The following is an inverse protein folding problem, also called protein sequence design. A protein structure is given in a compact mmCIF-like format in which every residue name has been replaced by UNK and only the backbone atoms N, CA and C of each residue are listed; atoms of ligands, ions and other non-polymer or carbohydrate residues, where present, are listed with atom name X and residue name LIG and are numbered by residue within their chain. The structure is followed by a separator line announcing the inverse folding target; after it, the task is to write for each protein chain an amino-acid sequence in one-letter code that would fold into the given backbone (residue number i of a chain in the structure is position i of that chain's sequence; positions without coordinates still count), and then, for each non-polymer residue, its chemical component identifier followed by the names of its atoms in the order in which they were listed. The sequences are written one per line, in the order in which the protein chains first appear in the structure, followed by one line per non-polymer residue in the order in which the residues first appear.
data_IF_873151455954
#
_entry.id   IF_873151455954
#
_cell.length_a   1.000
_cell.length_b   1.000
_cell.length_c   1.000
_cell.angle_alpha   90.00
_cell.angle_beta   90.00
_cell.angle_gamma   90.00
#
_symmetry.space_group_name_H-M   'P 1'
#
loop_
_entity.id
_entity.type
_entity.pdbx_description
1 polymer ?
#
# COMPACT_ATOMS: atom_id res chain seq x y z
N UNK A 1 6.91 4.54 12.23
CA UNK A 1 5.82 5.96 12.52
C UNK A 1 4.86 6.14 11.89
N UNK A 2 4.73 5.47 10.54
CA UNK A 2 3.90 5.88 9.54
C UNK A 2 2.20 5.58 9.83
N UNK A 3 2.03 4.24 10.23
CA UNK A 3 0.79 3.58 10.80
C UNK A 3 0.11 4.76 11.52
N UNK A 4 0.81 5.25 12.68
CA UNK A 4 0.55 6.30 13.45
C UNK A 4 0.25 7.68 12.99
N UNK A 5 1.05 7.95 12.33
CA UNK A 5 0.92 9.17 11.73
C UNK A 5 -0.65 9.21 10.64
N UNK A 6 -0.79 7.89 9.77
CA UNK A 6 -1.62 8.14 9.27
C UNK A 6 -3.17 7.74 9.96
N UNK A 7 -3.06 7.10 11.13
CA UNK A 7 -4.03 6.91 11.57
C UNK A 7 -5.01 8.56 12.76
N UNK A 8 -3.30 9.48 13.12
CA UNK A 8 -4.13 10.36 13.18
C UNK A 8 -4.43 11.27 12.51
N UNK A 9 -4.22 11.26 10.99
CA UNK A 9 -4.28 11.64 9.69
C UNK A 9 -6.01 11.74 9.45
N UNK A 10 -6.20 10.64 9.34
CA UNK A 10 -7.66 9.98 9.69
C UNK A 10 -8.33 10.51 10.77
N UNK A 11 -8.32 10.72 12.04
CA UNK A 11 -8.73 10.96 13.38
C UNK A 11 -8.79 12.88 12.52
N UNK A 12 -9.71 12.98 12.41
CA UNK A 12 -10.15 14.49 12.04
C UNK A 12 -10.68 15.35 13.31
N UNK A 13 -11.48 14.28 14.25
CA UNK A 13 -12.08 15.12 15.40
C UNK A 13 -11.17 15.23 16.71
N UNK A 14 -9.80 14.49 16.28
CA UNK A 14 -8.50 14.46 17.53
C UNK A 14 -9.20 13.90 18.64
N UNK A 15 -10.14 12.70 18.41
CA UNK A 15 -10.45 12.43 19.78
C UNK A 15 -10.08 10.93 20.38
N UNK A 16 -8.86 10.54 19.18
CA UNK A 16 -8.22 9.34 19.01
C UNK A 16 -8.42 7.66 18.46
N UNK A 17 -9.59 8.26 18.39
CA UNK A 17 -10.23 6.88 17.83
C UNK A 17 -10.63 7.16 16.13
N UNK A 18 -10.66 5.82 15.48
CA UNK A 18 -11.35 5.93 14.22
C UNK A 18 -12.70 4.69 14.29
N UNK A 19 -13.73 5.71 13.27
CA UNK A 19 -14.73 4.90 13.23
C UNK A 19 -14.24 3.87 12.17
N UNK A 20 -15.49 2.75 11.72
CA UNK A 20 -15.63 1.64 11.19
C UNK A 20 -14.65 2.50 9.26
N UNK A 21 -15.92 3.44 9.58
CA UNK A 21 -16.17 4.11 8.03
C UNK A 21 -14.55 4.52 7.77
N UNK A 22 -14.00 5.08 8.68
CA UNK A 22 -12.26 5.62 8.73
C UNK A 22 -11.37 4.90 8.73
N UNK A 23 -11.72 3.45 9.52
CA UNK A 23 -10.58 2.33 9.31
C UNK A 23 -10.48 1.84 7.97
N UNK A 24 -11.63 1.37 7.75
CA UNK A 24 -12.34 1.32 5.99
C UNK A 24 -10.88 2.19 5.15
N UNK A 25 -11.52 3.47 4.94
CA UNK A 25 -10.41 4.29 4.11
C UNK A 25 -9.14 4.21 4.47
N UNK A 26 -8.59 4.38 5.90
CA UNK A 26 -7.13 4.07 6.28
C UNK A 26 -6.75 2.63 5.13
N UNK A 27 -7.09 1.64 5.74
CA UNK A 27 -6.62 0.31 4.68
C UNK A 27 -6.80 0.79 3.27
N UNK A 28 -7.80 1.12 2.97
CA UNK A 28 -7.72 1.44 1.27
C UNK A 28 -6.77 2.05 0.75
N UNK A 29 -6.26 2.91 1.34
CA UNK A 29 -5.28 4.23 1.20
C UNK A 29 -3.86 3.36 0.80
N UNK A 30 -3.38 2.26 1.73
CA UNK A 30 -2.47 1.30 1.21
C UNK A 30 -2.44 0.72 0.17
N UNK A 31 -3.53 -0.14 -0.11
CA UNK A 31 -3.77 -1.02 -1.52
C UNK A 31 -4.06 0.17 -2.30
N UNK A 32 -4.64 1.37 -2.22
CA UNK A 32 -4.91 1.76 -3.66
C UNK A 32 -3.60 2.44 -4.35
N UNK A 33 -2.01 3.10 -3.02
CA UNK A 33 -0.80 2.52 -3.68
C UNK A 33 -0.16 1.13 -4.36
N UNK A 34 -0.70 0.34 -3.51
CA UNK A 34 -0.63 -0.58 -3.85
C UNK A 34 -0.57 -1.35 -5.58
N UNK A 35 -1.53 -1.09 -5.32
CA UNK A 35 -2.50 -1.63 -6.64
C UNK A 35 -2.10 -0.72 -8.17
N UNK A 36 -1.74 0.94 -7.79
CA UNK A 36 -1.29 1.58 -8.82
C UNK A 36 -0.07 1.84 -8.90
N UNK A 37 0.98 0.73 -8.21
CA UNK A 37 2.29 -0.04 -8.49
C UNK A 37 2.12 -1.08 -9.06
N UNK A 38 1.18 -1.95 -9.38
CA UNK A 38 1.26 -3.81 -9.82
C UNK A 38 0.73 -3.27 -11.26
N UNK A 39 1.96 -3.16 -12.25
CA UNK A 39 1.52 -3.59 -13.75
C UNK A 39 0.13 -4.31 -13.72
N UNK A 40 0.02 -5.77 -13.11
CA UNK A 40 -1.08 -6.47 -13.13
C UNK A 40 -2.39 -6.00 -13.15
N UNK A 41 -2.71 -4.85 -12.68
CA UNK A 41 -4.00 -3.97 -12.11
C UNK A 41 -3.77 -3.22 -13.27
N UNK A 42 -3.21 -3.10 -14.20
CA UNK A 42 -3.32 -2.34 -15.67
C UNK A 42 -4.15 -2.89 -16.90
N UNK A 43 -3.80 -4.66 -16.40
CA UNK A 43 -4.63 -5.18 -17.24
C UNK A 43 -6.59 -5.53 -16.69
N UNK A 44 -6.87 -4.65 -15.55
CA UNK A 44 -8.10 -4.87 -15.71
C UNK A 44 -8.95 -3.51 -15.41
N UNK A 45 -10.32 -3.61 -15.79
CA UNK A 45 -11.01 -2.55 -15.63
C UNK A 45 -10.73 -1.83 -14.38
N UNK A 46 -10.47 -0.06 -14.18
CA UNK A 46 -10.40 0.53 -12.91
C UNK A 46 -11.42 0.33 -12.25
N UNK A 47 -13.09 0.24 -12.74
CA UNK A 47 -13.90 -0.12 -11.60
C UNK A 47 -14.18 -1.19 -10.90
N UNK A 48 -13.65 -2.62 -11.64
CA UNK A 48 -13.63 -3.72 -10.79
C UNK A 48 -12.22 -4.31 -10.52
N UNK A 49 -11.07 -3.01 -10.12
CA UNK A 49 -10.23 -2.66 -9.17
C UNK A 49 -10.73 -2.22 -8.14
N UNK A 50 -10.68 -1.33 -8.12
CA UNK A 50 -11.61 -0.38 -7.27
C UNK A 50 -12.60 -1.28 -6.19
N UNK A 51 -13.50 -1.83 -6.81
CA UNK A 51 -14.45 -2.77 -6.03
C UNK A 51 -13.81 -3.91 -5.07
N UNK A 52 -12.65 -4.23 -5.77
CA UNK A 52 -12.11 -5.61 -4.74
C UNK A 52 -11.34 -4.80 -4.00
N UNK A 53 -10.68 -3.58 -4.00
CA UNK A 53 -9.85 -3.35 -2.82
C UNK A 53 -10.98 -2.97 -1.82
N UNK A 54 -12.30 -2.09 -2.38
CA UNK A 54 -13.10 -2.17 -1.22
C UNK A 54 -13.58 -3.58 -0.33
N UNK A 55 -13.94 -4.60 -1.11
CA UNK A 55 -14.10 -5.95 -0.22
C UNK A 55 -13.18 -6.23 0.59
N UNK A 56 -12.21 -6.06 -0.20
CA UNK A 56 -10.71 -6.33 1.05
C UNK A 56 -10.94 -5.39 2.24
N UNK A 57 -10.51 -4.54 2.11
CA UNK A 57 -11.29 -3.57 3.23
C UNK A 57 -12.04 -3.28 4.30
N UNK A 58 -13.13 -3.50 3.65
CA UNK A 58 -14.02 -3.58 4.22
C UNK A 58 -14.55 -5.02 5.31
N UNK A 59 -13.61 -6.26 4.79
CA UNK A 59 -13.59 -7.54 5.15
C UNK A 59 -12.89 -7.04 6.66
N UNK A 60 -11.42 -6.70 6.19
CA UNK A 60 -10.67 -5.92 7.25
C UNK A 60 -11.21 -5.45 8.33
N UNK A 61 -12.16 -3.87 8.48
CA UNK A 61 -12.98 -3.46 9.11
C UNK A 61 -13.51 -4.03 9.91
N UNK A 62 -14.12 -4.85 9.24
CA UNK A 62 -15.05 -5.64 9.79
C UNK A 62 -14.63 -6.69 11.21
N UNK A 63 -13.49 -7.28 10.78
CA UNK A 63 -12.45 -8.32 11.49
C UNK A 63 -12.05 -7.49 12.56
N UNK A 64 -11.28 -6.46 12.64
CA UNK A 64 -10.98 -5.59 13.63
C UNK A 64 -12.27 -5.12 14.76
N UNK A 65 -13.16 -4.28 14.37
CA UNK A 65 -14.19 -4.33 14.90
C UNK A 65 -15.28 -5.08 16.23
N UNK A 66 -14.88 -6.24 15.07
CA UNK A 66 -15.50 -7.56 15.63
C UNK A 66 -14.91 -8.29 16.91
N UNK A 67 -13.85 -7.98 16.83
CA UNK A 67 -12.84 -8.29 17.75
C UNK A 67 -12.71 -7.21 19.22
N UNK A 68 -13.06 -6.38 18.60
CA UNK A 68 -12.60 -5.07 19.72
C UNK A 68 -14.36 -4.86 20.07
N UNK A 69 -15.35 -5.46 19.64
CA UNK A 69 -16.34 -5.23 19.96
C UNK A 69 -16.70 -6.78 21.47
N UNK A 70 -15.78 -7.84 20.72
CA UNK A 70 -16.07 -9.07 21.88
C UNK A 70 -15.27 -8.55 22.96
N UNK A 71 -14.11 -8.04 22.52
CA UNK A 71 -13.20 -7.37 23.86
C UNK A 71 -13.84 -6.60 24.73
N UNK A 72 -14.64 -5.73 24.51
CA UNK A 72 -15.33 -4.16 25.01
C UNK A 72 -14.78 -3.37 24.93
N UNK A 73 -13.74 -3.11 23.36
CA UNK A 73 -12.45 -2.19 23.19
C UNK A 73 -13.02 -0.82 22.30
N UNK A 74 -14.29 -1.22 21.65
CA UNK A 74 -14.98 -0.12 21.10
C UNK A 74 -15.57 1.32 22.12
N UNK A 75 -15.17 2.19 21.69
CA UNK A 75 -15.82 3.70 22.44
C UNK A 75 -16.30 4.30 21.17
N UNK A 76 -17.24 5.32 21.73
CA UNK A 76 -17.65 6.43 20.78
C UNK A 76 -18.29 5.79 19.54
N UNK A 77 -17.81 4.28 19.24
CA UNK A 77 -18.31 4.00 18.01
C UNK A 77 -17.25 3.69 16.95
N UNK A 78 -15.81 3.68 17.38
CA UNK A 78 -14.33 3.98 17.14
C UNK A 78 -13.43 3.11 17.77
N UNK A 79 -12.29 2.34 17.34
CA UNK A 79 -11.39 2.26 18.41
C UNK A 79 -10.22 2.89 17.99
N UNK A 80 -8.97 2.82 18.94
CA UNK A 80 -7.95 3.52 18.98
C UNK A 80 -6.97 3.17 18.67
N UNK A 81 -5.78 3.42 17.82
CA UNK A 81 -4.59 2.95 17.55
C UNK A 81 -4.13 1.41 17.81
N UNK A 82 -4.02 1.92 19.32
CA UNK A 82 -3.50 0.85 20.48
C UNK A 82 -4.53 -0.51 20.16
N UNK A 83 -5.94 -0.58 20.25
CA UNK A 83 -6.48 -1.45 19.77
C UNK A 83 -6.58 -2.07 18.69
N UNK A 84 -6.23 -1.41 17.21
CA UNK A 84 -5.68 -1.57 16.01
C UNK A 84 -4.33 -2.51 15.87
N UNK A 85 -3.61 -2.23 16.59
CA UNK A 85 -2.44 -2.53 16.77
C UNK A 85 -2.38 -3.96 17.34
N UNK A 86 -2.42 -3.83 18.98
CA UNK A 86 -3.18 -5.32 19.50
C UNK A 86 -3.89 -6.12 18.71
N UNK A 87 -5.07 -5.93 18.12
CA UNK A 87 -5.24 -6.92 16.75
C UNK A 87 -4.64 -7.13 15.98
N UNK A 88 -4.24 -6.33 15.20
CA UNK A 88 -2.48 -7.04 14.00
C UNK A 88 -1.57 -7.49 14.58
N UNK A 89 -1.57 -7.39 15.69
CA UNK A 89 -0.31 -8.46 16.35
C UNK A 89 -0.58 -9.72 16.90
N UNK A 90 -2.05 -9.51 17.05
CA UNK A 90 -2.42 -11.18 17.84
C UNK A 90 -2.70 -12.07 16.35
N UNK A 91 -2.80 -11.51 15.18
CA UNK A 91 -3.26 -12.06 14.10
C UNK A 91 -3.60 -11.21 12.59
N UNK A 92 -4.48 -10.14 13.07
CA UNK A 92 -4.79 -9.47 12.00
C UNK A 92 -3.45 -9.30 10.44
N UNK A 93 -2.18 -9.46 11.25
CA UNK A 93 -0.91 -9.01 10.03
C UNK A 93 -0.94 -10.56 8.60
N UNK A 94 -1.93 -11.54 9.28
CA UNK A 94 -2.33 -12.60 8.48
C UNK A 94 -3.40 -12.13 7.53
N UNK A 95 -4.06 -11.19 7.91
CA UNK A 95 -5.09 -10.45 6.99
C UNK A 95 -4.17 -9.41 6.37
N UNK A 96 -3.28 -8.79 6.55
CA UNK A 96 -2.68 -7.37 6.24
C UNK A 96 -1.40 -7.70 5.94
N UNK A 97 -0.75 -8.74 5.36
CA UNK A 97 0.67 -8.68 5.36
C UNK A 97 0.96 -7.79 4.42
N UNK A 98 0.39 -6.95 3.42
CA UNK A 98 0.65 -6.09 2.48
C UNK A 98 1.14 -4.65 3.05
N UNK A 99 0.77 -4.88 5.00
CA UNK A 99 0.92 -3.87 5.63
C UNK A 99 2.25 -3.42 6.07
N UNK A 100 3.26 -4.73 5.85
CA UNK A 100 4.61 -4.98 5.91
C UNK A 100 5.14 -3.73 5.20
N UNK A 101 4.95 -3.70 4.12
CA UNK A 101 5.31 -2.87 2.97
C UNK A 101 5.74 -1.51 2.95
N UNK A 102 5.02 -0.64 4.37
CA UNK A 102 5.13 0.04 4.41
C UNK A 102 6.55 0.68 5.18
N UNK A 103 7.02 -0.18 5.35
CA UNK A 103 8.49 -0.62 5.71
C UNK A 103 9.59 -0.77 4.34
N UNK A 104 10.42 0.54 3.96
CA UNK A 104 10.71 -0.15 2.52
C UNK A 104 11.63 -1.07 3.20
N UNK A 105 12.41 -1.58 3.79
CA UNK A 105 13.58 -2.37 3.66
C UNK A 105 12.44 -4.11 3.56
N UNK A 106 11.08 -3.85 3.88
CA UNK A 106 10.39 -5.06 3.62
C UNK A 106 10.30 -5.39 2.19
N UNK A 107 10.66 -4.76 0.84
CA UNK A 107 10.25 -4.46 -0.29
C UNK A 107 11.54 -5.89 -0.75
N UNK A 108 11.34 -6.73 -1.78
CA UNK A 108 12.28 -7.44 -2.05
C UNK A 108 13.82 -6.70 -2.91
N UNK A 109 15.18 -6.97 -2.29
CA UNK A 109 15.85 -6.24 -3.03
C UNK A 109 16.10 -7.16 -4.72
N UNK A 110 16.27 -5.67 -5.31
CA UNK A 110 16.73 -5.66 -6.81
C UNK A 110 17.50 -6.30 -7.40
N UNK A 111 18.56 -7.03 -6.16
CA UNK A 111 20.02 -8.05 -6.41
C UNK A 111 19.98 -9.07 -7.04
N UNK A 112 20.51 -9.09 -8.17
CA UNK A 112 21.15 -10.39 -9.52
C UNK A 112 20.08 -11.01 -9.45
N UNK A 113 20.06 -11.22 -10.45
CA UNK A 113 18.75 -12.58 -11.20
C UNK A 113 20.24 -13.42 -11.48
N UNK A 114 20.25 -13.91 -10.41
CA UNK A 114 20.43 -15.28 -10.05
C UNK A 114 20.87 -15.51 -8.38
N UNK A 115 19.99 -15.77 -8.04
CA UNK A 115 19.55 -16.68 -6.58
C UNK A 115 18.35 -17.35 -5.95
N UNK A 116 17.97 -18.35 -7.08
CA UNK A 116 17.01 -19.34 -6.87
C UNK A 116 17.73 -20.28 -5.51
N UNK A 117 17.15 -20.44 -4.86
CA UNK A 117 16.94 -21.29 -3.69
C UNK A 117 17.11 -20.53 -2.24
N UNK A 118 16.02 -20.41 -1.51
CA UNK A 118 16.23 -20.10 -0.09
C UNK A 118 14.21 -20.33 0.53
N UNK A 119 14.36 -21.92 0.67
CA UNK A 119 12.80 -22.83 0.74
C UNK A 119 13.46 -23.76 1.71
N UNK A 120 13.29 -24.22 3.13
CA UNK A 120 13.89 -25.10 3.82
C UNK A 120 13.10 -26.32 3.43
N UNK A 121 14.04 -27.23 3.19
CA UNK A 121 13.77 -28.76 3.21
C UNK A 121 12.56 -29.30 3.83
N UNK A 122 12.15 -29.80 3.10
CA UNK A 122 10.99 -31.54 3.60
C UNK A 122 11.44 -32.14 2.80
N UNK A 123 11.55 -33.84 3.03
CA UNK A 123 12.53 -35.03 2.71
C UNK A 123 11.11 -35.90 2.69
N UNK A 124 12.12 -36.53 0.96
CA UNK A 124 11.40 -37.90 0.84
C UNK A 124 10.42 -38.30 -0.13
N UNK A 125 10.12 -38.87 -1.08
CA UNK A 125 9.67 -40.05 -1.66
C UNK A 125 10.03 -40.30 -3.37
N UNK A 126 10.74 -41.17 -3.41
CA UNK A 126 11.50 -41.83 -4.88
C UNK A 126 9.73 -41.96 -5.96
N UNK A 127 9.84 -42.24 -7.72
CA UNK A 127 10.55 -42.01 -8.41
C UNK A 127 9.97 -42.28 -9.84
N UNK A 128 10.18 -42.04 -10.99
CA UNK A 128 10.27 -42.50 -12.56
C UNK A 128 9.46 -42.11 -13.09
N UNK A 129 9.50 -41.42 -14.20
CA UNK A 129 9.10 -41.40 -15.61
C UNK A 129 9.44 -40.65 -16.38
N UNK A 130 10.29 -41.10 -17.82
CA UNK A 130 10.84 -39.98 -18.70
C UNK A 130 10.29 -40.12 -20.23
N UNK A 131 9.98 -38.86 -20.36
CA UNK A 131 9.64 -38.56 -21.50
C UNK A 131 10.17 -37.09 -22.15
N UNK A 132 10.93 -36.81 -23.06
CA UNK A 132 11.15 -35.80 -23.81
C UNK A 132 10.18 -35.02 -24.55
N UNK A 133 9.83 -33.84 -25.02
CA UNK A 133 8.82 -33.05 -25.86
C UNK A 133 8.86 -31.69 -25.84
N UNK A 134 9.69 -30.99 -26.67
CA UNK A 134 9.17 -29.74 -27.26
C UNK A 134 8.71 -28.73 -26.73
N UNK A 135 9.64 -27.98 -26.81
CA UNK A 135 9.42 -26.43 -26.55
C UNK A 135 8.85 -25.53 -27.18
N UNK A 136 7.55 -24.92 -26.69
CA UNK A 136 7.39 -23.52 -27.25
C UNK A 136 5.93 -23.60 -25.98
N UNK A 137 6.40 -22.38 -24.78
CA UNK A 137 5.60 -21.55 -24.45
C UNK A 137 6.65 -20.43 -24.33
N UNK A 138 6.19 -19.09 -25.19
CA UNK A 138 6.42 -17.95 -24.83
C UNK A 138 5.53 -17.18 -24.08
N UNK A 139 5.60 -17.25 -22.73
CA UNK A 139 4.65 -16.98 -21.94
C UNK A 139 5.70 -16.50 -20.67
N UNK A 140 6.96 -15.60 -20.64
CA UNK A 140 7.59 -15.04 -19.36
C UNK A 140 6.56 -14.07 -18.73
N UNK A 141 5.27 -14.56 -18.18
CA UNK A 141 4.70 -14.00 -17.29
C UNK A 141 5.52 -13.45 -16.76
N UNK A 142 5.91 -12.21 -16.15
CA UNK A 142 6.51 -11.53 -14.87
C UNK A 142 6.47 -12.32 -13.37
N UNK A 143 7.39 -13.04 -13.48
CA UNK A 143 7.34 -13.72 -11.59
C UNK A 143 6.78 -13.26 -10.80
N UNK A 144 5.97 -13.15 -10.43
CA UNK A 144 5.29 -13.00 -9.36
C UNK A 144 6.36 -12.58 -7.86
N UNK A 145 6.97 -10.96 -7.40
CA UNK A 145 7.91 -10.94 -6.28
C UNK A 145 7.24 -11.27 -5.07
N UNK A 146 5.96 -10.80 -5.04
CA UNK A 146 4.83 -10.39 -4.16
C UNK A 146 3.63 -10.81 -4.52
N UNK A 147 2.92 -11.47 -3.61
CA UNK A 147 1.62 -12.03 -3.89
C UNK A 147 1.01 -11.93 -2.48
N UNK A 148 -0.05 -11.69 -2.28
CA UNK A 148 -1.19 -11.31 -0.92
C UNK A 148 -2.39 -11.84 -1.34
N UNK A 149 -3.15 -13.02 -0.63
CA UNK A 149 -4.24 -13.12 -0.59
C UNK A 149 -5.30 -11.58 -0.21
N UNK A 150 -6.51 -11.07 -0.67
CA UNK A 150 -6.71 -10.05 0.51
C UNK A 150 -8.50 -10.60 0.26
N UNK A 151 -8.63 -11.73 0.09
CA UNK A 151 -9.94 -12.44 0.44
C UNK A 151 -10.24 -13.78 -0.16
N UNK A 152 -11.00 -14.38 0.71
CA UNK A 152 -11.65 -15.71 0.48
C UNK A 152 -12.07 -15.81 -1.17
N UNK A 153 -12.12 -15.38 -1.67
CA UNK A 153 -12.86 -15.18 -2.69
C UNK A 153 -11.84 -15.07 -3.91
N UNK A 154 -10.36 -15.58 -3.81
CA UNK A 154 -9.53 -15.49 -4.69
C UNK A 154 -8.59 -14.15 -5.37
N UNK A 155 -9.35 -13.14 -4.77
CA UNK A 155 -8.40 -11.98 -4.98
C UNK A 155 -7.14 -11.85 -4.20
N UNK A 156 -6.57 -11.55 -4.82
CA UNK A 156 -4.44 -11.79 -4.86
C UNK A 156 -4.12 -10.16 -5.29
N UNK A 157 -3.57 -9.48 -4.54
CA UNK A 157 -2.61 -8.20 -4.94
C UNK A 157 -1.20 -9.04 -5.49
N UNK A 158 -1.04 -8.99 -6.98
CA UNK A 158 0.47 -9.15 -7.24
C UNK A 158 1.32 -8.27 -7.83
N UNK A 159 2.04 -8.06 -7.45
CA UNK A 159 3.30 -7.24 -7.24
C UNK A 159 4.61 -8.12 -8.07
N UNK A 160 5.03 -7.58 -9.43
CA UNK A 160 6.04 -8.31 -10.56
C UNK A 160 7.13 -7.84 -9.89
N UNK A 161 8.28 -8.51 -10.93
CA UNK A 161 9.29 -7.68 -10.64
C UNK A 161 10.05 -6.49 -11.03
N UNK A 162 9.02 -6.76 -12.19
CA UNK A 162 8.98 -4.94 -13.07
C UNK A 162 8.63 -4.31 -11.97
N UNK A 163 7.53 -3.72 -11.24
CA UNK A 163 7.02 -3.63 -10.36
C UNK A 163 7.29 -3.28 -9.10
N UNK A 164 8.38 -4.12 -8.76
CA UNK A 164 9.28 -3.92 -7.65
C UNK A 164 10.51 -3.15 -7.94
N UNK A 165 11.29 -3.14 -9.54
CA UNK A 165 12.30 -2.37 -9.98
C UNK A 165 11.62 -1.10 -10.48
N UNK A 166 10.28 -0.56 -10.64
CA UNK A 166 10.05 0.52 -11.07
C UNK A 166 9.47 1.59 -9.85
N UNK A 167 8.91 0.81 -8.69
CA UNK A 167 8.99 1.39 -7.47
C UNK A 167 10.43 2.09 -6.55
N UNK A 168 11.42 0.90 -6.78
CA UNK A 168 12.56 1.20 -6.24
C UNK A 168 13.11 2.47 -7.12
N UNK A 169 12.58 2.63 -8.55
CA UNK A 169 13.39 3.90 -9.28
C UNK A 169 12.58 5.28 -8.84
N UNK A 170 11.13 4.98 -8.65
CA UNK A 170 10.73 6.11 -8.02
C UNK A 170 11.22 6.64 -6.98
N UNK A 171 11.38 5.59 -5.95
CA UNK A 171 11.88 6.17 -4.58
C UNK A 171 13.05 6.48 -4.63
N UNK A 172 13.95 6.35 -5.17
CA UNK A 172 15.45 6.56 -5.64
C UNK A 172 15.73 8.03 -5.88
N UNK A 173 15.15 8.11 -7.45
CA UNK A 173 14.83 9.37 -8.63
C UNK A 173 13.77 10.63 -7.53
N UNK A 174 13.29 10.43 -7.21
CA UNK A 174 12.41 11.42 -5.99
C UNK A 174 13.11 11.83 -5.08
N UNK A 175 13.52 10.95 -4.14
CA UNK A 175 14.87 11.55 -2.60
C UNK A 175 13.47 11.50 -1.99
N UNK A 176 12.10 10.82 -2.12
CA UNK A 176 10.52 10.97 -0.89
C UNK A 176 11.65 9.84 -0.39
N UNK A 177 12.36 8.74 -0.19
CA UNK A 177 12.91 7.73 0.71
C UNK A 177 13.16 8.69 1.82
N UNK A 178 14.12 9.08 1.34
CA UNK A 178 15.06 10.60 2.42
C UNK A 178 14.26 11.63 3.51
N UNK A 179 12.66 11.32 3.03
CA UNK A 179 11.87 12.18 3.94
C UNK A 179 11.23 11.80 5.27
N UNK A 180 11.38 12.69 5.73
CA UNK A 180 11.07 11.85 7.39
C UNK A 180 9.38 11.79 6.97
N UNK A 181 8.52 10.75 7.69
CA UNK A 181 7.22 11.06 7.27
C UNK A 181 6.35 11.80 7.67
N UNK A 182 6.81 12.50 8.94
CA UNK A 182 6.07 13.90 9.62
C UNK A 182 6.05 14.49 8.89
N UNK A 183 7.33 15.13 7.83
CA UNK A 183 7.57 16.15 7.20
C UNK A 183 6.63 16.54 5.39
N UNK A 184 7.03 14.80 5.57
CA UNK A 184 5.88 14.45 4.73
C UNK A 184 4.10 14.79 4.12
N UNK A 185 3.67 14.26 5.76
CA UNK A 185 2.29 14.86 5.88
C UNK A 185 2.19 16.43 5.86
N UNK A 186 2.77 16.94 7.02
CA UNK A 186 2.88 18.78 6.83
C UNK A 186 3.20 18.84 5.43
N UNK A 187 3.69 18.71 4.80
CA UNK A 187 4.13 19.81 3.42
C UNK A 187 2.76 19.37 3.00
N UNK A 188 2.28 18.04 2.72
CA UNK A 188 0.79 18.35 1.83
C UNK A 188 -0.50 18.20 2.28
N UNK A 189 -0.64 18.42 3.96
CA UNK A 189 -1.67 18.72 4.55
C UNK A 189 -1.72 20.12 4.13
N UNK A 190 -0.27 20.94 4.13
CA UNK A 190 -0.29 22.71 3.69
C UNK A 190 -0.96 23.13 2.43
N UNK A 191 -1.06 21.91 1.57
CA UNK A 191 -1.89 22.45 0.07
C UNK A 191 -3.41 22.22 0.07
N UNK A 192 -3.86 21.50 0.57
CA UNK A 192 -5.17 21.50 1.11
C UNK A 192 -6.29 22.21 1.39
N UNK A 193 -6.95 22.57 0.29
CA UNK A 193 -8.19 23.36 0.45
C UNK A 193 -9.86 22.92 0.35
N UNK A 194 -10.46 23.92 0.40
CA UNK A 194 -11.76 23.17 0.53
C UNK A 194 -12.82 22.21 -0.35
N UNK A 195 -11.65 21.73 -1.30
CA UNK A 195 -12.38 20.53 -1.89
C UNK A 195 -10.97 19.47 -2.05
N UNK A 196 -10.29 19.63 -0.83
CA UNK A 196 -9.54 18.89 -0.87
C UNK A 196 -8.01 18.68 -1.26
N UNK A 197 -6.94 17.56 -1.75
CA UNK A 197 -5.75 18.35 -2.43
C UNK A 197 -5.54 18.20 -3.92
N UNK A 198 -5.45 19.07 -4.16
CA UNK A 198 -5.55 19.26 -5.57
C UNK A 198 -4.04 18.85 -6.64
N UNK A 199 -4.07 18.56 -7.74
CA UNK A 199 -2.96 18.26 -8.70
C UNK A 199 -1.95 19.34 -8.56
N UNK A 200 -2.05 19.99 -8.88
CA UNK A 200 -0.99 21.59 -8.76
C UNK A 200 -0.64 21.40 -7.54
N UNK A 201 -1.60 21.16 -6.10
CA UNK A 201 -1.20 21.36 -4.69
C UNK A 201 -0.12 20.33 -4.54
N UNK A 202 -0.24 19.29 -4.89
CA UNK A 202 0.08 17.89 -4.63
C UNK A 202 1.61 18.01 -5.23
N UNK A 203 1.97 19.03 -6.93
CA UNK A 203 3.00 19.11 -7.51
C UNK A 203 3.65 20.00 -6.60
N UNK A 204 3.48 20.99 -5.81
CA UNK A 204 3.77 22.23 -5.11
C UNK A 204 4.27 21.41 -4.10
N UNK A 205 3.86 20.82 -3.27
CA UNK A 205 4.35 20.28 -1.99
C UNK A 205 5.20 19.09 -2.80
N UNK A 206 5.25 18.43 -3.39
CA UNK A 206 6.63 17.26 -3.78
C UNK A 206 7.44 18.19 -4.45
N UNK A 207 7.35 19.27 -4.82
CA UNK A 207 8.73 19.83 -5.10
C UNK A 207 9.59 20.65 -3.98
N UNK A 208 9.03 20.89 -2.60
CA UNK A 208 9.50 21.44 -1.27
C UNK A 208 9.89 20.29 -1.37
N UNK A 209 9.30 18.82 -0.87
CA UNK A 209 9.71 17.63 -0.14
C UNK A 209 11.05 17.30 -0.69
N UNK A 210 11.36 17.17 -1.84
CA UNK A 210 12.37 17.25 -2.98
C UNK A 210 13.65 17.93 -3.16
N UNK A 211 13.12 19.63 -2.70
CA UNK A 211 13.78 20.43 -2.52
C UNK A 211 14.09 21.19 -4.38
N UNK A 212 13.46 20.08 -5.26
CA UNK A 212 13.40 20.53 -6.98
C UNK A 212 12.65 20.06 -7.95
N UNK A 213 12.02 20.35 -8.59
CA UNK A 213 11.36 19.82 -9.80
C UNK A 213 11.29 18.35 -10.38
N UNK A 214 10.45 17.57 -9.58
CA UNK A 214 10.97 16.30 -10.40
C UNK A 214 11.27 16.31 -11.92
N UNK A 215 12.11 14.91 -12.55
CA UNK A 215 12.11 14.75 -14.01
C UNK A 215 11.01 14.36 -14.06
N UNK A 216 10.51 14.07 -15.67
CA UNK A 216 9.27 13.96 -16.16
C UNK A 216 9.21 12.78 -16.04
N UNK A 217 9.75 12.17 -16.11
CA UNK A 217 9.21 10.35 -15.93
C UNK A 217 8.88 10.39 -14.14
N UNK A 218 9.94 11.00 -13.14
CA UNK A 218 9.51 10.50 -12.14
C UNK A 218 7.84 11.46 -11.29
N UNK A 219 7.93 12.52 -12.15
CA UNK A 219 6.43 13.74 -12.07
C UNK A 219 5.37 13.09 -13.02
N UNK A 220 5.83 11.48 -13.94
CA UNK A 220 4.46 11.32 -14.59
C UNK A 220 4.07 10.22 -13.43
N UNK A 221 5.13 8.98 -13.15
CA UNK A 221 5.04 8.40 -12.22
C UNK A 221 4.22 8.78 -10.76
N UNK A 222 4.83 9.83 -10.26
CA UNK A 222 3.62 10.38 -8.82
C UNK A 222 2.37 10.88 -9.28
N UNK A 223 2.26 10.96 -10.64
CA UNK A 223 0.94 11.88 -11.06
C UNK A 223 0.03 10.46 -11.26
N UNK A 224 0.71 9.42 -11.61
CA UNK A 224 -0.24 8.19 -11.64
C UNK A 224 -0.74 7.90 -10.70
N UNK A 225 0.08 7.85 -9.38
CA UNK A 225 -0.25 7.77 -7.89
C UNK A 225 -1.66 8.49 -7.81
N UNK A 226 -1.25 9.74 -7.81
CA UNK A 226 -2.45 11.05 -7.44
C UNK A 226 -3.55 10.67 -7.88
N UNK A 227 -3.99 10.21 -9.56
CA UNK A 227 -4.72 9.94 -10.26
C UNK A 227 -5.60 8.32 -9.83
N UNK A 228 -4.81 7.56 -8.94
CA UNK A 228 -5.30 6.37 -8.54
C UNK A 228 -6.62 7.22 -7.38
N UNK A 229 -6.00 8.47 -6.35
CA UNK A 229 -7.13 8.41 -5.87
C UNK A 229 -8.49 9.21 -6.23
N UNK A 230 -7.84 9.78 -7.63
CA UNK A 230 -8.88 10.70 -8.23
C UNK A 230 -9.42 9.98 -9.61
N UNK A 231 -9.83 8.82 -9.11
CA UNK A 231 -10.63 7.85 -10.15
C UNK A 231 -11.54 8.16 -10.79
N UNK A 232 -12.66 9.32 -10.19
CA UNK A 232 -13.82 10.00 -10.87
C UNK A 232 -13.37 11.15 -11.53
N UNK A 233 -12.14 11.66 -11.55
CA UNK A 233 -11.32 12.69 -12.53
C UNK A 233 -12.16 14.11 -11.90
N UNK A 234 -12.56 14.36 -10.40
CA UNK A 234 -12.75 16.08 -10.08
C UNK A 234 -11.87 16.40 -9.81
N UNK A 235 -10.48 16.16 -10.08
CA UNK A 235 -9.02 17.20 -10.07
C UNK A 235 -8.60 17.56 -8.24
N UNK A 236 -9.37 16.62 -7.86
CA UNK A 236 -9.27 16.64 -6.26
C UNK A 236 -8.98 15.37 -5.51
N UNK A 237 -8.18 15.08 -4.55
CA UNK A 237 -8.57 14.26 -3.70
C UNK A 237 -8.86 14.18 -2.41
N UNK A 238 -9.42 13.22 -1.69
CA UNK A 238 -9.26 12.91 -0.34
C UNK A 238 -8.02 13.15 0.48
N UNK A 239 -7.94 14.09 1.32
CA UNK A 239 -6.58 14.20 1.95
C UNK A 239 -5.85 13.11 2.43
N UNK A 240 -6.74 12.96 3.78
CA UNK A 240 -6.42 11.74 4.50
C UNK A 240 -6.09 10.69 3.96
N UNK A 241 -7.20 10.24 2.68
CA UNK A 241 -6.48 9.08 2.10
C UNK A 241 -5.40 8.92 1.26
N UNK A 242 -5.19 10.02 0.34
CA UNK A 242 -3.96 10.83 -0.48
C UNK A 242 -2.64 10.24 0.36
N UNK A 243 -2.25 11.25 1.44
CA UNK A 243 -1.53 11.46 2.03
C UNK A 243 -1.08 10.26 3.34
N UNK A 244 -2.16 9.25 3.82
CA UNK A 244 -1.95 8.18 4.31
C UNK A 244 -1.23 7.39 3.45
N UNK A 245 -1.62 7.12 2.17
CA UNK A 245 -1.38 5.65 1.07
C UNK A 245 0.03 6.36 0.58
N UNK A 246 0.25 7.81 0.50
CA UNK A 246 1.64 8.52 0.00
C UNK A 246 2.58 7.95 1.27
N UNK A 247 2.57 8.09 2.45
CA UNK A 247 3.58 7.93 2.95
C UNK A 247 4.08 6.33 2.51
N UNK A 248 3.72 5.77 1.97
CA UNK A 248 4.56 4.26 1.56
C UNK A 248 5.68 4.43 1.04
N UNK A 249 6.01 5.94 0.41
CA UNK A 249 6.73 6.95 -0.52
C UNK A 249 7.96 6.71 0.82
N UNK A 250 7.61 7.38 1.82
CA UNK A 250 8.36 8.32 2.64
C UNK A 250 9.43 7.14 3.41
N UNK A 251 10.49 8.00 4.03
CA UNK A 251 11.43 6.78 4.60
C UNK A 251 11.03 6.53 6.18
N UNK A 252 11.55 5.82 6.97
CA UNK A 252 11.28 5.58 8.42
C UNK A 252 10.33 4.50 8.48
N UNK A 253 10.19 3.85 9.43
CA UNK A 253 9.11 2.86 9.87
C UNK A 253 8.01 2.38 9.78
N UNK A 254 7.38 1.16 9.12
CA UNK A 254 5.90 1.26 9.54
C UNK A 254 5.48 1.71 10.82
N UNK A 255 6.15 1.61 11.77
CA UNK A 255 5.23 1.84 13.37
C UNK A 255 6.67 1.69 14.20
N UNK A 256 6.50 2.71 14.80
CA UNK A 256 7.93 2.25 15.93
C UNK A 256 7.23 1.71 17.27
N UNK A 257 8.20 0.59 17.63
CA UNK A 257 7.84 -0.01 18.89
C UNK A 257 7.78 0.79 20.17
#
# INVERSE_FOLDING_TARGET
DKLALAFRVFDSNEDGLLSRREIWRFLRSFLTVLFSLSESAGRERTEDLYIKIDDATVAAAQMVFAEAEAEGQVQDGGVSFDVFGTWYNKGGYILLPWIELLDLAKWPETGDADAADAAPSRSAGESKGAEAGAADDDSTASEAALEFPLSDDGIVLQIGRDDVIAYQLLLNASGLNEVAPGTMVTELLSEVRDSGLSQAGFERAVERLTGSAPSAPVRAALLRLFAAFDYTGVGSVDAASFVSGFLMLAGGSKSDK
#
